data_IF_023264629782
#
_entry.id   IF_023264629782
#
_cell.length_a   1.000
_cell.length_b   1.000
_cell.length_c   1.000
_cell.angle_alpha   90.00
_cell.angle_beta   90.00
_cell.angle_gamma   90.00
#
_symmetry.space_group_name_H-M   'P 1'
#
loop_
_entity.id
_entity.type
_entity.pdbx_description
1 polymer ?
#
# COMPACT_ATOMS: atom_id res chain seq x y z
N UNK A 1 16.25 -25.08 -1.10
CA UNK A 1 14.88 -25.58 -1.17
C UNK A 1 13.69 -24.51 -1.80
N UNK A 2 13.39 -24.56 -3.20
CA UNK A 2 12.22 -24.05 -3.62
C UNK A 2 10.89 -24.75 -3.42
N UNK A 3 9.95 -24.05 -3.18
CA UNK A 3 8.62 -25.24 -2.43
C UNK A 3 7.85 -24.53 -3.35
N UNK A 4 6.88 -25.43 -4.43
CA UNK A 4 6.18 -25.00 -4.99
C UNK A 4 4.90 -25.42 -4.73
N UNK A 5 3.60 -25.03 -5.21
CA UNK A 5 2.58 -25.91 -5.19
C UNK A 5 2.07 -27.27 -5.74
N UNK A 6 1.39 -28.07 -5.67
CA UNK A 6 0.79 -29.24 -6.68
C UNK A 6 1.04 -29.14 -7.80
N UNK A 7 0.38 -27.93 -8.57
CA UNK A 7 0.45 -27.41 -10.19
C UNK A 7 2.37 -27.29 -9.94
N UNK A 8 3.46 -27.26 -9.58
CA UNK A 8 4.63 -26.67 -9.55
C UNK A 8 4.44 -25.15 -9.82
N UNK A 9 3.96 -24.16 -9.81
CA UNK A 9 3.75 -22.45 -9.54
C UNK A 9 4.42 -22.31 -8.54
N UNK A 10 4.88 -20.58 -8.14
CA UNK A 10 4.88 -20.41 -6.62
C UNK A 10 4.00 -20.38 -6.36
N UNK A 11 4.00 -20.18 -4.74
CA UNK A 11 2.93 -20.05 -3.93
C UNK A 11 2.63 -17.74 -4.40
N UNK A 12 1.26 -17.67 -4.38
CA UNK A 12 1.22 -16.63 -4.42
C UNK A 12 1.16 -15.71 -2.71
N UNK A 13 1.46 -14.08 -2.87
CA UNK A 13 1.85 -13.64 -1.34
C UNK A 13 0.51 -13.99 -0.58
N UNK A 14 -0.44 -13.99 -0.87
CA UNK A 14 -1.54 -14.38 0.18
C UNK A 14 -1.36 -15.74 0.95
N UNK A 15 -1.07 -16.84 0.17
CA UNK A 15 -0.84 -18.11 0.51
C UNK A 15 0.20 -18.31 1.47
N UNK A 16 1.48 -17.26 1.43
CA UNK A 16 2.34 -17.43 2.35
C UNK A 16 2.10 -16.91 3.84
N UNK A 17 1.33 -15.73 3.75
CA UNK A 17 1.01 -15.41 4.48
C UNK A 17 -0.39 -16.15 5.45
N UNK A 18 -0.96 -16.86 4.84
CA UNK A 18 -2.08 -18.13 5.28
C UNK A 18 -1.06 -18.90 6.30
N UNK A 19 0.12 -19.18 5.74
CA UNK A 19 0.63 -20.29 6.28
C UNK A 19 2.10 -20.11 7.58
N UNK A 20 2.19 -18.67 6.94
CA UNK A 20 2.71 -17.85 8.16
C UNK A 20 1.68 -18.00 9.91
N UNK A 21 0.45 -17.12 9.08
CA UNK A 21 -0.53 -17.33 10.47
C UNK A 21 -0.64 -18.26 11.07
N UNK A 22 -0.92 -19.73 10.09
CA UNK A 22 -0.86 -20.89 10.95
C UNK A 22 0.03 -21.04 11.55
N UNK A 23 1.44 -20.97 11.55
CA UNK A 23 2.46 -21.20 12.30
C UNK A 23 2.11 -20.56 13.42
N UNK A 24 2.21 -19.31 13.13
CA UNK A 24 2.04 -18.11 14.24
C UNK A 24 0.77 -19.06 15.53
N UNK A 25 -0.26 -19.37 14.89
CA UNK A 25 -1.51 -19.86 15.81
C UNK A 25 -0.76 -21.32 16.35
N UNK A 26 -0.18 -22.17 15.50
CA UNK A 26 0.40 -23.55 15.93
C UNK A 26 1.48 -23.12 16.96
N UNK A 27 2.65 -22.27 16.92
CA UNK A 27 3.33 -21.49 18.23
C UNK A 27 2.19 -20.72 19.33
N UNK A 28 1.34 -20.58 18.98
CA UNK A 28 0.60 -20.12 20.32
C UNK A 28 -0.70 -21.28 21.21
N UNK A 29 -0.99 -22.34 20.26
CA UNK A 29 -1.71 -23.32 20.45
C UNK A 29 -0.44 -24.12 21.34
N UNK A 30 0.55 -24.56 20.67
CA UNK A 30 1.93 -25.10 21.54
C UNK A 30 2.42 -24.57 23.32
N UNK A 31 2.55 -23.05 22.96
CA UNK A 31 3.47 -22.61 24.05
C UNK A 31 2.05 -22.67 25.26
N UNK A 32 1.28 -22.65 24.62
CA UNK A 32 -0.23 -22.39 25.60
C UNK A 32 -0.60 -24.04 26.35
N UNK A 33 -0.25 -24.87 25.53
CA UNK A 33 -0.29 -26.37 26.25
C UNK A 33 0.92 -27.31 27.13
N UNK A 34 2.28 -25.79 27.33
CA UNK A 34 2.95 -25.92 27.74
C UNK A 34 3.25 -24.68 28.90
N UNK A 35 2.10 -24.52 29.43
CA UNK A 35 1.95 -23.53 30.61
C UNK A 35 2.89 -22.06 30.26
N UNK A 36 3.61 -22.01 28.95
CA UNK A 36 4.81 -21.24 28.77
C UNK A 36 3.44 -19.61 28.54
N UNK A 37 3.60 -18.70 29.32
CA UNK A 37 3.38 -17.09 29.62
C UNK A 37 3.95 -16.13 28.51
N UNK A 38 5.45 -16.25 27.72
CA UNK A 38 5.98 -15.36 27.22
C UNK A 38 5.25 -15.74 25.93
N UNK A 39 4.73 -14.68 25.20
CA UNK A 39 4.27 -14.41 24.42
C UNK A 39 5.47 -14.35 23.00
N UNK A 40 5.13 -15.69 21.82
CA UNK A 40 6.21 -15.53 20.76
C UNK A 40 5.41 -15.25 19.65
N UNK A 41 5.55 -14.05 18.94
CA UNK A 41 5.40 -13.45 17.45
C UNK A 41 6.85 -13.58 16.48
N UNK A 42 6.35 -14.31 15.13
CA UNK A 42 7.25 -14.36 14.69
C UNK A 42 7.41 -13.01 13.58
N UNK A 43 6.67 -12.50 14.13
CA UNK A 43 6.32 -11.03 13.01
C UNK A 43 6.99 -9.61 14.22
N UNK A 44 7.11 -9.90 15.30
CA UNK A 44 7.54 -8.83 16.08
C UNK A 44 8.62 -9.29 17.07
N UNK A 45 9.18 -10.50 17.37
CA UNK A 45 10.21 -10.60 17.59
C UNK A 45 11.51 -10.83 16.72
N UNK A 46 12.56 -10.20 17.84
CA UNK A 46 13.19 -9.75 16.99
C UNK A 46 14.43 -11.41 16.63
N UNK A 47 14.24 -12.70 17.25
CA UNK A 47 14.66 -13.12 17.13
C UNK A 47 14.60 -13.95 15.55
N UNK A 48 13.13 -13.36 15.21
CA UNK A 48 12.81 -14.13 14.02
C UNK A 48 13.22 -13.29 12.73
N UNK A 49 14.19 -12.27 13.02
CA UNK A 49 14.56 -10.86 11.96
C UNK A 49 14.82 -11.58 10.50
N UNK A 50 15.94 -12.83 10.64
CA UNK A 50 15.91 -12.88 9.56
C UNK A 50 15.44 -14.18 8.64
N UNK A 51 14.20 -14.49 9.40
CA UNK A 51 13.24 -14.73 8.86
C UNK A 51 11.99 -13.77 8.26
N UNK A 52 11.98 -12.99 8.90
CA UNK A 52 11.11 -12.02 8.42
C UNK A 52 11.92 -11.33 7.09
N UNK A 53 13.05 -10.50 7.33
CA UNK A 53 14.06 -10.28 5.97
C UNK A 53 14.01 -11.21 4.58
N UNK A 54 14.16 -12.70 4.94
CA UNK A 54 14.34 -13.67 3.96
C UNK A 54 12.44 -13.90 3.33
N UNK A 55 11.04 -13.48 4.19
CA UNK A 55 10.25 -13.52 3.51
C UNK A 55 9.71 -12.22 2.87
N UNK A 56 10.45 -10.92 3.32
CA UNK A 56 9.82 -9.81 2.40
C UNK A 56 10.45 -9.75 1.36
N UNK A 57 11.82 -10.72 1.16
CA UNK A 57 13.06 -10.39 0.08
C UNK A 57 12.01 -11.49 -1.03
N UNK A 58 11.87 -12.60 -0.62
CA UNK A 58 10.81 -13.50 -1.91
C UNK A 58 9.17 -12.22 -1.48
N UNK A 59 8.52 -11.80 -0.98
CA UNK A 59 7.42 -11.32 -1.22
C UNK A 59 7.75 -9.98 -2.30
N UNK A 60 8.88 -9.61 -2.14
CA UNK A 60 9.19 -8.43 -2.78
C UNK A 60 9.42 -9.06 -4.43
N UNK A 61 10.30 -10.16 -4.66
CA UNK A 61 10.49 -10.82 -5.77
C UNK A 61 8.88 -11.03 -6.58
N UNK A 62 8.16 -11.60 -5.69
CA UNK A 62 7.20 -12.02 -6.28
C UNK A 62 6.27 -11.32 -6.75
N UNK A 63 5.90 -9.74 -6.16
CA UNK A 63 5.89 -8.47 -6.34
C UNK A 63 6.45 -7.77 -7.53
N UNK A 64 7.97 -8.16 -7.84
CA UNK A 64 8.67 -7.82 -9.19
C UNK A 64 8.02 -8.49 -10.67
N UNK A 65 7.55 -9.95 -9.90
CA UNK A 65 7.36 -11.05 -11.27
C UNK A 65 5.87 -10.91 -11.48
N UNK A 66 4.99 -9.81 -10.97
CA UNK A 66 3.38 -9.34 -10.90
C UNK A 66 2.51 -10.93 -10.38
N UNK A 67 3.21 -12.00 -9.45
CA UNK A 67 2.47 -12.74 -9.03
C UNK A 67 1.63 -12.52 -8.41
N UNK A 68 0.52 -12.75 -7.89
CA UNK A 68 -0.72 -12.50 -6.93
C UNK A 68 -0.78 -11.56 -6.41
N UNK A 69 -0.35 -10.35 -7.38
CA UNK A 69 -1.01 -8.45 -7.32
C UNK A 69 -1.63 -8.16 -8.47
N UNK A 70 -2.83 -7.90 -8.52
CA UNK A 70 -3.63 -6.63 -9.41
C UNK A 70 -3.21 -5.85 -9.22
N UNK A 71 -2.29 -5.04 -9.83
CA UNK A 71 -1.74 -3.55 -9.64
C UNK A 71 -2.93 -2.94 -10.01
N UNK A 72 -3.26 -2.22 -8.59
CA UNK A 72 -4.46 -1.20 -8.56
C UNK A 72 -4.17 -0.50 -9.33
N UNK A 73 -3.93 0.52 -10.52
CA UNK A 73 -3.30 1.32 -10.94
C UNK A 73 -4.52 2.54 -10.56
N UNK A 74 -4.29 3.48 -10.25
CA UNK A 74 -5.15 4.74 -10.27
C UNK A 74 -5.93 4.74 -11.49
N UNK A 75 -7.02 5.37 -11.10
CA UNK A 75 -7.81 5.15 -12.92
C UNK A 75 -6.95 6.85 -13.15
N UNK A 76 -7.21 7.29 -14.20
CA UNK A 76 -6.27 8.26 -15.15
C UNK A 76 -7.90 9.34 -15.42
N UNK A 77 -7.88 10.29 -14.59
CA UNK A 77 -8.21 11.25 -14.37
C UNK A 77 -8.38 12.03 -15.93
N UNK A 78 -9.27 11.63 -16.80
CA UNK A 78 -9.83 11.28 -18.57
C UNK A 78 -10.60 13.21 -18.51
N UNK A 79 -10.07 13.79 -19.48
CA UNK A 79 -10.63 15.53 -20.02
C UNK A 79 -12.30 14.90 -19.36
N UNK A 80 -12.87 14.17 -19.94
CA UNK A 80 -14.55 13.95 -19.60
C UNK A 80 -14.87 13.83 -18.37
N UNK A 81 -13.98 13.57 -17.11
CA UNK A 81 -14.16 13.34 -15.95
C UNK A 81 -13.79 14.90 -15.08
N UNK A 82 -12.77 15.66 -15.87
CA UNK A 82 -12.40 17.09 -15.45
C UNK A 82 -13.81 17.67 -15.60
N UNK A 83 -14.25 17.56 -17.02
CA UNK A 83 -15.24 18.93 -17.18
C UNK A 83 -16.17 18.27 -16.78
N UNK A 84 -16.78 16.60 -16.33
CA UNK A 84 -17.91 16.94 -15.52
C UNK A 84 -17.88 17.31 -13.76
N UNK A 85 -16.46 17.57 -13.51
CA UNK A 85 -16.27 17.99 -11.94
C UNK A 85 -16.64 19.47 -12.28
N UNK A 86 -16.04 20.01 -12.74
CA UNK A 86 -16.82 21.57 -12.90
C UNK A 86 -18.21 21.67 -13.16
N UNK A 87 -18.60 20.88 -14.24
CA UNK A 87 -20.37 20.57 -14.77
C UNK A 87 -21.25 20.31 -13.66
N UNK A 88 -21.11 20.17 -12.34
CA UNK A 88 -21.53 19.44 -11.33
C UNK A 88 -21.06 20.30 -10.56
N UNK A 89 -20.32 21.30 -10.51
CA UNK A 89 -20.27 22.59 -9.66
C UNK A 89 -19.17 21.68 -8.12
N UNK A 90 -18.50 20.80 -8.53
CA UNK A 90 -17.39 20.86 -7.68
C UNK A 90 -16.25 21.11 -7.87
N UNK A 91 -15.88 21.54 -8.56
CA UNK A 91 -14.55 22.48 -8.51
C UNK A 91 -15.38 23.84 -9.11
N UNK A 92 -14.35 25.15 -8.28
CA UNK A 92 -15.10 26.48 -8.46
C UNK A 92 -14.57 27.17 -7.50
N UNK A 93 -14.88 28.03 -7.22
CA UNK A 93 -14.30 29.59 -5.79
C UNK A 93 -15.46 29.63 -4.86
N UNK A 94 -16.78 29.70 -4.98
CA UNK A 94 -18.16 30.07 -4.40
C UNK A 94 -17.62 29.50 -3.12
N UNK A 95 -16.75 28.64 -2.35
CA UNK A 95 -16.69 28.59 -0.78
C UNK A 95 -15.21 28.68 -0.62
N UNK A 96 -14.67 28.75 0.64
CA UNK A 96 -12.99 28.50 0.95
C UNK A 96 -12.71 27.26 0.54
N UNK A 97 -13.83 26.28 1.12
CA UNK A 97 -13.47 24.79 0.96
C UNK A 97 -13.45 24.33 -0.16
N UNK A 98 -14.22 25.26 -1.14
CA UNK A 98 -14.10 24.46 -2.69
C UNK A 98 -13.22 25.38 -3.43
N UNK A 99 -12.51 26.07 -3.34
CA UNK A 99 -11.72 26.97 -3.85
C UNK A 99 -10.26 25.90 -3.01
N UNK A 100 -10.03 25.86 -2.20
CA UNK A 100 -9.26 25.01 -1.44
C UNK A 100 -9.22 23.49 -2.30
N UNK A 101 -9.93 22.64 -2.46
CA UNK A 101 -10.35 21.48 -3.17
C UNK A 101 -10.12 21.49 -4.75
N UNK A 102 -10.60 22.70 -5.43
CA UNK A 102 -10.51 22.77 -7.05
C UNK A 102 -8.67 23.30 -6.86
N UNK A 103 -8.14 23.70 -5.94
CA UNK A 103 -6.53 24.04 -5.85
C UNK A 103 -5.86 22.65 -5.55
N UNK A 104 -6.09 21.91 -4.99
CA UNK A 104 -5.42 21.06 -4.77
C UNK A 104 -5.91 20.07 -5.95
N UNK A 105 -6.99 19.56 -6.13
CA UNK A 105 -7.05 19.04 -7.85
C UNK A 105 -6.16 19.54 -8.82
N UNK A 106 -6.36 21.19 -9.27
CA UNK A 106 -5.35 21.51 -10.11
C UNK A 106 -3.79 21.43 -10.29
N UNK A 107 -3.24 21.39 -9.06
CA UNK A 107 -2.02 21.28 -8.78
C UNK A 107 -1.77 19.54 -8.76
N UNK A 108 -2.71 18.87 -8.60
CA UNK A 108 -2.18 17.31 -8.42
C UNK A 108 -2.63 16.98 -10.05
N UNK A 109 -3.20 17.67 -10.64
CA UNK A 109 -3.37 17.39 -12.10
C UNK A 109 -2.73 18.52 -13.08
N UNK A 110 -2.08 19.33 -13.04
CA UNK A 110 -0.67 19.64 -13.76
C UNK A 110 0.94 19.62 -13.13
N UNK A 111 0.76 19.34 -11.80
CA UNK A 111 2.33 19.29 -11.78
C UNK A 111 2.36 17.77 -10.83
N UNK A 112 1.63 16.72 -11.39
CA UNK A 112 1.44 15.44 -10.85
C UNK A 112 2.13 15.18 -9.37
N UNK A 113 1.35 16.21 -8.64
CA UNK A 113 1.39 16.06 -7.21
C UNK A 113 0.85 14.66 -6.61
N UNK A 114 0.79 13.97 -6.42
CA UNK A 114 0.20 12.02 -6.81
C UNK A 114 0.40 12.17 -4.99
N UNK A 115 0.77 12.99 -3.98
CA UNK A 115 0.35 12.10 -2.32
C UNK A 115 -0.25 14.04 -1.79
N UNK A 116 -0.14 13.58 -0.40
CA UNK A 116 -1.11 14.33 0.69
C UNK A 116 0.36 14.98 1.29
N UNK A 117 1.22 14.58 0.89
CA UNK A 117 2.73 14.83 1.51
C UNK A 117 3.25 15.90 0.86
N UNK A 118 3.58 15.59 -0.34
CA UNK A 118 3.67 16.79 -1.78
C UNK A 118 2.97 17.92 -1.42
N UNK A 119 1.85 18.07 -1.56
CA UNK A 119 0.55 18.69 -1.39
C UNK A 119 1.14 19.52 -0.33
N UNK A 120 1.06 19.05 1.21
CA UNK A 120 1.76 19.85 2.31
C UNK A 120 2.81 20.60 2.01
N UNK A 121 3.89 20.37 1.31
CA UNK A 121 5.16 20.61 1.34
C UNK A 121 5.29 22.07 0.72
N UNK A 122 3.70 22.17 -0.04
CA UNK A 122 3.88 23.02 -1.34
C UNK A 122 4.07 24.76 -0.16
N UNK A 123 4.29 25.48 -0.86
CA UNK A 123 4.87 27.21 -0.02
C UNK A 123 5.16 28.19 -0.71
N UNK A 124 4.44 29.28 -0.61
CA UNK A 124 3.84 30.49 -1.55
C UNK A 124 5.03 30.41 -2.63
N UNK A 125 6.47 30.50 -2.10
CA UNK A 125 7.45 30.60 -2.40
C UNK A 125 7.55 30.00 -3.71
N UNK A 126 7.41 28.28 -3.17
CA UNK A 126 7.29 27.46 -4.07
C UNK A 126 6.65 27.77 -5.70
N UNK A 127 5.71 28.71 -6.00
CA UNK A 127 5.97 29.45 -6.94
C UNK A 127 6.23 30.63 -7.65
N UNK A 128 6.81 30.35 -8.94
CA UNK A 128 7.48 31.58 -9.87
C UNK A 128 6.37 32.12 -10.44
N UNK A 129 6.49 33.75 -10.98
CA UNK A 129 5.61 33.73 -12.12
C UNK A 129 6.40 34.50 -12.99
N UNK A 130 6.14 33.96 -14.42
CA UNK A 130 6.99 34.49 -15.18
C UNK A 130 6.67 35.56 -16.11
#
# INVERSE_FOLDING_TARGET
MEVRNEQREVYQSGTLYTVCAGIQRCIREKRLAFDIAEPLDIYKDHHFNLFRSSLDSVLKDLYKRGIGNVKKQADVISEKLEEKLWDDNLLGDDSPKKLQNTLIFCLGLNHALHSGQEHKHLRPNTFEIF
#
